data_IF_569592620986
#
_entry.id   IF_569592620986
#
_cell.length_a   1.000
_cell.length_b   1.000
_cell.length_c   1.000
_cell.angle_alpha   90.00
_cell.angle_beta   90.00
_cell.angle_gamma   90.00
#
_symmetry.space_group_name_H-M   'P 1'
#
loop_
_entity.id
_entity.type
_entity.pdbx_description
1 polymer ?
#
# COMPACT_ATOMS: atom_id res chain seq x y z
N UNK A 1 -2.30 12.76 0.58
CA UNK A 1 -1.02 12.30 -0.16
C UNK A 1 0.34 11.66 0.44
N UNK A 2 0.79 13.08 0.22
CA UNK A 2 2.40 13.01 0.41
C UNK A 2 3.48 12.83 1.54
N UNK A 3 2.44 13.08 2.93
CA UNK A 3 2.76 12.97 3.81
C UNK A 3 2.84 11.44 4.06
N UNK A 4 1.59 10.81 3.96
CA UNK A 4 1.03 9.39 4.17
C UNK A 4 2.71 8.14 3.45
N UNK A 5 3.00 9.06 2.06
CA UNK A 5 4.39 8.04 0.97
C UNK A 5 5.56 8.35 2.19
N UNK A 6 5.72 9.35 2.92
CA UNK A 6 7.04 10.07 3.28
C UNK A 6 6.79 9.17 5.20
N UNK A 7 5.87 9.01 5.78
CA UNK A 7 5.61 8.30 6.58
C UNK A 7 5.98 6.96 6.57
N UNK A 8 5.44 6.02 5.80
CA UNK A 8 5.63 4.92 5.39
C UNK A 8 6.84 4.70 4.87
N UNK A 9 8.05 5.58 4.31
CA UNK A 9 8.93 5.44 3.69
C UNK A 9 10.32 5.94 4.91
N UNK A 10 9.80 6.53 5.84
CA UNK A 10 10.64 6.96 7.10
C UNK A 10 10.15 5.73 7.66
N UNK A 11 9.28 4.92 8.12
CA UNK A 11 8.72 3.77 8.71
C UNK A 11 9.96 2.57 7.83
N UNK A 12 9.79 2.22 6.57
CA UNK A 12 10.21 1.23 6.04
C UNK A 12 11.96 0.94 6.13
N UNK A 13 12.44 2.37 6.49
CA UNK A 13 13.50 2.92 6.17
C UNK A 13 14.38 2.79 7.40
N UNK A 14 13.56 3.23 8.99
CA UNK A 14 14.51 3.24 10.13
C UNK A 14 14.86 4.87 10.40
N UNK A 15 14.07 5.62 9.49
CA UNK A 15 14.58 6.54 9.30
C UNK A 15 13.59 7.82 10.79
N UNK A 16 13.81 7.22 11.76
CA UNK A 16 12.60 7.47 12.70
C UNK A 16 12.63 9.14 13.32
N UNK A 17 13.75 10.21 13.44
CA UNK A 17 14.09 11.33 13.04
C UNK A 17 13.26 12.06 12.65
N UNK A 18 13.13 11.50 10.92
CA UNK A 18 12.41 12.21 9.92
C UNK A 18 11.14 11.63 9.89
N UNK A 19 10.51 10.41 10.54
CA UNK A 19 9.54 9.97 10.92
C UNK A 19 8.86 11.00 11.83
N UNK A 20 9.48 11.05 13.26
CA UNK A 20 9.04 12.47 14.07
C UNK A 20 8.50 13.75 13.54
N UNK A 21 9.71 14.03 12.79
CA UNK A 21 9.20 15.86 11.68
C UNK A 21 8.45 15.37 10.47
N UNK A 22 7.86 14.45 10.15
CA UNK A 22 6.42 14.09 9.45
C UNK A 22 5.86 14.03 10.00
N UNK A 23 5.61 13.46 10.73
CA UNK A 23 4.18 13.19 11.52
C UNK A 23 3.93 14.26 12.53
N UNK A 24 4.85 15.14 13.55
CA UNK A 24 4.21 16.54 13.53
C UNK A 24 3.55 17.34 11.95
N UNK A 25 4.49 17.39 11.78
CA UNK A 25 3.56 18.43 10.66
C UNK A 25 2.72 17.78 9.95
N UNK A 26 2.10 16.51 9.42
CA UNK A 26 1.58 16.12 9.14
C UNK A 26 0.36 15.91 10.11
N UNK A 27 0.40 15.91 11.34
CA UNK A 27 -0.83 15.91 12.05
C UNK A 27 -1.26 17.00 12.23
N UNK A 28 -0.63 17.84 12.65
CA UNK A 28 -0.61 19.78 13.04
C UNK A 28 -1.19 20.19 11.97
N UNK A 29 -0.73 20.00 10.87
CA UNK A 29 -1.23 20.06 9.47
C UNK A 29 -2.65 19.67 8.84
N UNK A 30 -3.15 18.71 9.53
CA UNK A 30 -4.68 18.28 9.48
C UNK A 30 -4.81 16.84 8.69
N UNK A 31 -3.63 16.23 8.96
CA UNK A 31 -3.77 15.04 8.57
C UNK A 31 -4.83 14.32 9.15
N UNK A 32 -5.55 13.01 9.19
CA UNK A 32 -5.82 12.30 10.11
C UNK A 32 -5.21 11.44 11.03
N UNK A 33 -5.25 11.50 11.92
CA UNK A 33 -4.06 10.97 13.24
C UNK A 33 -4.12 8.85 12.73
N UNK A 34 -5.22 8.34 11.89
CA UNK A 34 -5.27 7.33 12.21
C UNK A 34 -5.06 6.92 10.53
N UNK A 35 -5.41 7.65 9.54
CA UNK A 35 -4.71 7.63 8.38
C UNK A 35 -2.70 7.58 8.64
N UNK A 36 -2.33 8.65 9.25
CA UNK A 36 -0.81 8.21 9.64
C UNK A 36 -0.32 7.17 10.79
N UNK A 37 -0.97 6.67 11.47
CA UNK A 37 -1.22 5.24 12.23
C UNK A 37 -1.19 4.17 11.07
N UNK A 38 -1.92 4.35 10.37
CA UNK A 38 -2.52 3.25 9.01
C UNK A 38 -1.26 3.26 7.95
N UNK A 39 0.00 3.82 7.94
CA UNK A 39 0.07 4.36 7.18
C UNK A 39 2.01 3.33 7.75
N UNK A 40 1.81 3.74 9.03
CA UNK A 40 3.07 2.82 9.81
C UNK A 40 2.85 1.56 9.70
N UNK A 41 1.53 0.89 10.31
CA UNK A 41 1.14 -0.29 10.04
C UNK A 41 0.96 -1.11 8.53
N UNK A 42 0.83 -0.50 8.04
CA UNK A 42 0.94 -0.64 6.54
C UNK A 42 2.67 -1.71 6.65
N UNK A 43 3.39 -1.12 6.77
CA UNK A 43 4.96 -1.06 6.26
C UNK A 43 5.54 -2.44 7.16
N UNK A 44 4.59 -3.21 8.07
CA UNK A 44 4.13 -4.27 8.93
C UNK A 44 4.26 -5.80 7.29
N UNK A 45 4.04 -5.47 6.36
CA UNK A 45 3.82 -5.89 4.96
C UNK A 45 5.12 -6.34 4.73
N UNK A 46 5.59 -5.14 4.64
CA UNK A 46 6.70 -4.65 3.44
C UNK A 46 7.97 -4.79 4.29
N UNK A 47 8.06 -4.12 5.52
CA UNK A 47 9.29 -3.85 6.28
C UNK A 47 9.63 -4.68 7.63
N UNK A 48 8.00 -5.21 7.76
CA UNK A 48 7.93 -6.27 9.11
C UNK A 48 8.16 -5.32 10.56
N UNK A 49 8.83 -6.26 11.47
CA UNK A 49 8.18 -5.65 12.60
C UNK A 49 9.58 -4.77 13.34
N UNK A 50 10.41 -5.19 12.99
CA UNK A 50 11.94 -4.47 13.24
C UNK A 50 11.53 -3.20 12.73
N UNK A 51 10.93 -2.85 11.46
CA UNK A 51 10.81 -1.38 11.32
C UNK A 51 9.59 -0.63 12.02
N UNK A 52 8.70 -1.71 12.17
CA UNK A 52 7.40 -0.63 12.55
C UNK A 52 7.07 -0.73 14.06
N UNK A 53 7.27 -1.79 14.97
CA UNK A 53 7.72 -1.29 16.31
C UNK A 53 8.31 -0.29 16.86
N UNK A 54 9.74 0.58 16.88
CA UNK A 54 10.09 1.57 17.02
C UNK A 54 9.62 2.68 16.58
N UNK A 55 8.52 2.56 15.27
CA UNK A 55 7.90 3.01 14.53
C UNK A 55 6.69 4.31 15.65
N UNK A 56 5.98 3.14 16.00
CA UNK A 56 4.48 2.99 16.88
C UNK A 56 5.13 3.58 18.50
N UNK A 57 6.64 3.41 18.74
CA UNK A 57 6.74 4.19 20.09
C UNK A 57 6.87 6.12 19.42
N UNK A 58 7.99 6.31 18.70
CA UNK A 58 7.54 7.71 17.99
C UNK A 58 6.31 8.51 17.74
N UNK A 59 5.34 7.21 17.12
CA UNK A 59 3.95 7.80 16.71
C UNK A 59 3.29 8.22 18.29
N UNK A 60 3.55 7.04 18.89
CA UNK A 60 2.73 6.96 20.40
C UNK A 60 3.38 8.46 20.94
N UNK A 61 4.67 8.85 21.19
CA UNK A 61 5.19 9.97 21.49
C UNK A 61 4.58 11.13 20.80
N UNK A 62 4.37 11.42 19.35
CA UNK A 62 3.95 12.71 18.68
C UNK A 62 2.61 12.72 19.04
N UNK A 63 1.73 11.71 19.15
CA UNK A 63 0.23 11.99 19.39
C UNK A 63 0.22 12.08 20.99
N UNK A 64 0.74 11.79 21.95
CA UNK A 64 0.55 11.85 23.18
C UNK A 64 0.96 13.75 23.25
N UNK A 65 2.28 14.31 22.55
CA UNK A 65 2.42 15.63 22.70
C UNK A 65 1.28 16.84 22.21
N UNK A 66 1.22 15.85 20.71
CA UNK A 66 -0.21 16.61 20.43
C UNK A 66 -1.39 16.58 21.00
N UNK A 67 -1.57 15.76 21.95
CA UNK A 67 -3.02 15.65 22.46
C UNK A 67 -3.87 14.78 21.94
N UNK A 68 -3.65 13.99 20.63
CA UNK A 68 -4.67 13.44 20.07
C UNK A 68 -4.81 12.29 20.29
N UNK A 69 -3.85 11.30 20.83
CA UNK A 69 -4.17 10.29 21.24
C UNK A 69 -5.56 9.56 21.87
N UNK A 70 -6.02 10.53 22.56
CA UNK A 70 -7.32 10.40 23.54
C UNK A 70 -8.41 9.77 22.12
N UNK A 71 -8.44 10.51 20.78
CA UNK A 71 -9.54 10.57 20.25
C UNK A 71 -9.34 9.20 19.16
N UNK A 72 -7.68 8.37 19.04
CA UNK A 72 -7.84 7.51 19.05
C UNK A 72 -8.01 6.22 19.24
N UNK A 73 -7.76 6.32 20.56
CA UNK A 73 -8.72 5.27 21.20
C UNK A 73 -10.57 5.12 21.18
N UNK A 74 -11.01 6.67 21.18
CA UNK A 74 -12.30 6.87 21.28
C UNK A 74 -13.13 5.51 19.66
N UNK A 75 -12.38 6.21 18.89
CA UNK A 75 -13.08 5.98 16.93
C UNK A 75 -12.12 4.55 16.96
N UNK A 76 -11.62 3.40 17.56
CA UNK A 76 -10.84 2.46 17.24
C UNK A 76 -11.91 1.93 16.12
N UNK A 77 -11.17 0.97 15.17
CA UNK A 77 -11.90 0.01 14.02
C UNK A 77 -12.46 -1.17 15.16
N UNK A 78 -13.43 -1.83 14.86
CA UNK A 78 -13.99 -2.95 15.07
C UNK A 78 -12.77 -4.16 15.18
N UNK A 79 -12.68 -5.17 15.47
CA UNK A 79 -11.96 -6.22 15.23
C UNK A 79 -11.90 -6.75 13.42
N UNK A 80 -13.13 -6.73 13.10
CA UNK A 80 -13.50 -7.16 11.93
C UNK A 80 -13.59 -5.81 10.62
N UNK A 81 -12.98 -4.86 11.69
CA UNK A 81 -13.06 -3.94 10.39
C UNK A 81 -14.86 -3.00 9.34
N UNK A 82 -14.30 -3.11 8.67
CA UNK A 82 -15.46 -3.16 7.81
C UNK A 82 -15.86 -4.56 6.77
N UNK A 83 -15.28 -5.51 7.38
CA UNK A 83 -15.70 -6.90 6.89
C UNK A 83 -17.21 -7.01 6.47
N UNK A 84 -17.76 -6.56 7.42
CA UNK A 84 -19.54 -7.25 7.53
C UNK A 84 -20.05 -6.41 6.54
N UNK A 85 -19.73 -4.78 6.26
CA UNK A 85 -20.41 -4.37 5.54
C UNK A 85 -20.46 -4.91 3.67
N UNK A 86 -19.27 -5.80 3.56
CA UNK A 86 -18.97 -6.35 2.20
C UNK A 86 -19.93 -7.59 2.10
N UNK A 87 -19.69 -7.85 0.85
CA UNK A 87 -20.50 -9.13 -0.09
C UNK A 87 -19.48 -9.37 -1.25
N UNK A 88 -19.60 -10.86 -1.99
CA UNK A 88 -18.85 -11.28 -2.72
C UNK A 88 -19.58 -11.30 -3.98
N UNK A 89 -21.64 -10.73 -3.76
CA UNK A 89 -22.13 -10.18 -4.56
C UNK A 89 -21.60 -8.74 -5.34
N UNK A 90 -21.32 -8.15 -4.53
CA UNK A 90 -20.47 -6.70 -4.54
C UNK A 90 -19.33 -6.43 -5.36
N UNK A 91 -18.40 -7.11 -4.62
CA UNK A 91 -16.92 -7.28 -4.84
C UNK A 91 -16.61 -7.65 -6.46
N UNK A 92 -17.85 -8.86 -6.92
CA UNK A 92 -17.78 -9.54 -8.59
C UNK A 92 -18.33 -8.30 -8.99
N UNK A 93 -19.14 -7.43 -8.78
CA UNK A 93 -19.53 -6.14 -9.95
C UNK A 93 -18.01 -5.29 -9.97
N UNK A 94 -16.91 -5.58 -9.21
CA UNK A 94 -15.96 -4.58 -9.33
C UNK A 94 -15.20 -5.25 -10.03
N UNK A 95 -14.88 -6.67 -10.25
CA UNK A 95 -13.56 -7.23 -11.35
C UNK A 95 -13.55 -7.28 -12.78
N UNK A 96 -12.70 -6.94 -13.18
CA UNK A 96 -12.60 -6.62 -14.58
C UNK A 96 -12.70 -8.47 -15.19
N UNK A 97 -12.90 -8.59 -16.61
CA UNK A 97 -13.36 -10.03 -17.19
C UNK A 97 -12.38 -10.81 -17.23
N UNK A 98 -11.21 -10.39 -16.78
CA UNK A 98 -10.29 -11.38 -16.83
C UNK A 98 -10.11 -12.11 -15.35
N UNK A 99 -10.36 -10.86 -14.58
CA UNK A 99 -10.62 -11.50 -12.68
C UNK A 99 -12.04 -12.76 -13.32
N UNK A 100 -12.90 -12.18 -14.07
CA UNK A 100 -14.44 -12.83 -13.64
C UNK A 100 -14.69 -13.66 -14.00
N UNK A 101 -13.11 -14.32 -15.28
CA UNK A 101 -13.31 -15.39 -15.69
C UNK A 101 -12.11 -16.62 -15.72
N UNK A 102 -10.98 -15.71 -14.85
CA UNK A 102 -10.07 -16.92 -13.97
C UNK A 102 -10.60 -17.73 -13.72
N UNK A 103 -9.74 -19.27 -14.11
CA UNK A 103 -10.91 -20.72 -13.68
C UNK A 103 -9.97 -21.14 -12.00
N UNK A 104 -9.24 -20.20 -11.44
CA UNK A 104 -8.61 -20.73 -10.55
C UNK A 104 -9.36 -20.14 -9.29
N UNK A 105 -10.08 -18.66 -9.31
CA UNK A 105 -10.89 -18.32 -8.68
C UNK A 105 -11.73 -18.67 -7.98
N UNK A 106 -12.64 -19.35 -8.24
CA UNK A 106 -14.19 -20.25 -7.32
C UNK A 106 -13.42 -21.12 -6.28
N UNK A 107 -12.43 -22.06 -7.12
CA UNK A 107 -11.60 -23.23 -6.35
C UNK A 107 -10.83 -22.28 -4.72
N UNK A 108 -10.22 -21.70 -5.23
CA UNK A 108 -9.02 -20.91 -4.16
C UNK A 108 -10.09 -20.16 -3.37
N UNK A 109 -11.24 -19.16 -3.60
CA UNK A 109 -12.24 -18.69 -2.29
C UNK A 109 -13.10 -19.64 -2.04
N UNK A 110 -13.30 -21.14 -2.61
CA UNK A 110 -13.79 -22.29 -1.51
C UNK A 110 -12.71 -22.75 -0.65
N UNK A 111 -11.77 -23.03 -0.92
CA UNK A 111 -10.39 -23.29 0.21
C UNK A 111 -9.84 -22.23 0.98
N UNK A 112 -9.93 -20.85 0.75
CA UNK A 112 -9.31 -19.66 1.91
C UNK A 112 -10.40 -18.90 1.93
N UNK A 113 -11.48 -18.75 1.32
CA UNK A 113 -12.44 -18.11 1.96
C UNK A 113 -12.38 -16.65 0.72
N UNK A 114 -13.90 -16.34 0.48
CA UNK A 114 -13.74 -15.02 -0.37
C UNK A 114 -13.42 -13.86 -0.15
N UNK A 115 -13.36 -13.09 1.22
CA UNK A 115 -12.99 -12.33 1.72
C UNK A 115 -11.27 -11.94 1.10
N UNK A 116 -10.51 -12.50 1.56
CA UNK A 116 -9.10 -11.82 1.21
C UNK A 116 -8.76 -12.21 0.16
N UNK A 117 -9.37 -13.22 -0.44
CA UNK A 117 -9.09 -13.69 -2.45
C UNK A 117 -9.68 -12.54 -3.06
N UNK A 118 -11.00 -12.04 -2.65
CA UNK A 118 -11.85 -11.23 -3.22
C UNK A 118 -10.65 -9.30 -3.38
N UNK A 119 -10.30 -9.46 -2.04
CA UNK A 119 -9.66 -7.95 -1.67
C UNK A 119 -8.00 -7.98 -2.71
N UNK A 120 -7.54 -9.73 -2.35
CA UNK A 120 -6.07 -9.03 -3.24
C UNK A 120 -6.49 -9.21 -4.82
N UNK A 121 -7.81 -9.96 -5.36
CA UNK A 121 -7.85 -9.61 -6.53
C UNK A 121 -8.28 -7.88 -6.93
N UNK A 122 -8.87 -7.39 -5.87
CA UNK A 122 -9.58 -5.98 -6.40
C UNK A 122 -8.18 -5.14 -6.20
N UNK A 123 -7.23 -5.30 -5.39
CA UNK A 123 -5.98 -5.05 -5.14
C UNK A 123 -4.68 -4.81 -6.24
N UNK A 124 -4.94 -6.26 -6.46
CA UNK A 124 -3.62 -6.64 -7.62
C UNK A 124 -3.90 -7.45 -8.50
N UNK A 125 -5.46 -7.59 -9.33
CA UNK A 125 -6.05 -8.55 -10.34
C UNK A 125 -5.63 -9.91 -9.99
N UNK A 126 -5.34 -10.55 -11.42
CA UNK A 126 -5.26 -11.57 -11.67
C UNK A 126 -4.03 -12.09 -11.27
N UNK A 127 -2.72 -10.99 -11.00
CA UNK A 127 -1.53 -11.55 -10.76
C UNK A 127 -1.84 -11.96 -9.07
N UNK A 128 -2.68 -11.42 -8.23
CA UNK A 128 -3.05 -12.13 -7.14
C UNK A 128 -3.41 -13.62 -6.52
N UNK A 129 -4.04 -14.42 -7.69
CA UNK A 129 -4.59 -15.43 -7.80
C UNK A 129 -3.15 -16.21 -8.03
N UNK A 130 -2.43 -16.26 -8.76
CA UNK A 130 -0.92 -16.92 -9.33
C UNK A 130 -0.23 -16.45 -8.06
N UNK A 131 -0.03 -15.41 -6.94
CA UNK A 131 0.74 -15.70 -6.18
C UNK A 131 0.20 -16.30 -4.92
N UNK A 132 -1.07 -16.47 -5.04
CA UNK A 132 -1.95 -17.40 -3.74
C UNK A 132 -1.54 -18.97 -4.19
N UNK A 133 -1.80 -18.95 -5.72
CA UNK A 133 -1.54 -20.87 -6.17
C UNK A 133 0.03 -21.00 -5.71
N UNK A 134 0.95 -20.22 -5.81
CA UNK A 134 1.82 -20.60 -5.96
C UNK A 134 2.39 -20.58 -4.37
N UNK A 135 2.42 -19.58 -3.55
CA UNK A 135 2.29 -19.91 -2.01
C UNK A 135 1.93 -21.27 -1.49
N UNK A 136 0.27 -21.27 -2.19
CA UNK A 136 -0.38 -22.51 -1.55
C UNK A 136 0.42 -23.86 -1.76
N UNK A 137 0.99 -23.64 -3.23
CA UNK A 137 1.93 -25.05 -3.91
C UNK A 137 3.18 -25.18 -2.61
N UNK A 138 3.94 -23.89 -1.92
CA UNK A 138 4.60 -24.45 -1.03
C UNK A 138 4.63 -24.61 -0.13
N UNK A 139 3.34 -24.30 0.62
CA UNK A 139 2.49 -24.45 2.13
C UNK A 139 1.22 -24.20 1.95
N UNK A 140 -0.11 -24.60 1.87
CA UNK A 140 -1.41 -24.24 1.94
C UNK A 140 -1.45 -23.43 3.45
N UNK A 141 -1.26 -23.73 4.84
CA UNK A 141 -1.77 -23.12 5.91
C UNK A 141 -0.85 -21.87 6.13
N UNK A 142 0.52 -21.93 5.25
CA UNK A 142 1.47 -20.42 5.41
C UNK A 142 0.63 -19.52 4.29
N UNK A 143 -0.09 -20.08 3.26
CA UNK A 143 -0.75 -19.36 2.38
C UNK A 143 -2.15 -18.64 2.91
N UNK A 144 -2.80 -19.31 3.66
CA UNK A 144 -3.65 -19.05 4.24
C UNK A 144 -3.72 -17.87 5.11
N UNK A 145 -2.67 -18.11 6.29
CA UNK A 145 -1.85 -16.97 6.92
C UNK A 145 -1.77 -15.64 6.64
N UNK A 146 -0.85 -15.79 5.49
CA UNK A 146 -0.73 -14.60 4.37
C UNK A 146 -2.22 -13.93 4.35
N UNK A 147 -2.82 -14.77 3.66
CA UNK A 147 -3.79 -14.18 2.71
C UNK A 147 -5.00 -13.09 3.97
N UNK A 148 -4.82 -14.11 4.74
CA UNK A 148 -6.10 -13.87 6.08
C UNK A 148 -5.02 -12.57 6.45
N UNK A 149 -4.14 -12.13 7.05
CA UNK A 149 -2.98 -11.02 7.88
C UNK A 149 -3.03 -9.78 6.58
N UNK A 150 -2.74 -10.04 5.51
CA UNK A 150 -2.41 -9.13 4.52
C UNK A 150 -4.00 -9.03 3.89
N UNK A 151 -4.53 -9.70 3.46
CA UNK A 151 -5.92 -9.27 2.36
C UNK A 151 -7.13 -8.78 3.18
N UNK A 152 -7.41 -9.96 4.15
CA UNK A 152 -8.43 -10.31 4.59
C UNK A 152 -8.30 -9.42 6.15
N UNK A 153 -7.07 -8.77 6.70
CA UNK A 153 -7.28 -7.71 8.13
C UNK A 153 -6.95 -6.78 7.24
N UNK A 154 -5.17 -6.73 6.57
CA UNK A 154 -4.75 -5.33 6.88
C UNK A 154 -5.59 -4.21 5.45
N UNK A 155 -5.77 -5.23 4.77
CA UNK A 155 -6.18 -4.10 3.30
C UNK A 155 -7.84 -4.19 3.54
N UNK A 156 -8.33 -4.75 4.09
CA UNK A 156 -9.87 -4.44 4.28
C UNK A 156 -10.24 -3.81 5.47
N UNK A 157 -9.16 -3.21 6.24
CA UNK A 157 -9.64 -1.94 6.82
C UNK A 157 -10.62 -0.26 6.66
N UNK A 158 -9.81 -0.14 5.55
CA UNK A 158 -10.82 0.84 4.87
C UNK A 158 -10.49 2.47 5.38
N UNK A 159 -8.96 2.30 6.19
CA UNK A 159 -9.02 3.79 6.83
C UNK A 159 -7.83 3.82 5.29
N UNK A 160 -7.24 3.54 4.71
CA UNK A 160 -6.42 4.13 3.07
C UNK A 160 -7.36 3.36 2.36
N UNK A 161 -7.72 4.00 1.36
CA UNK A 161 -8.34 3.72 0.10
C UNK A 161 -7.46 3.34 -0.33
N UNK A 162 -7.55 2.23 -2.01
CA UNK A 162 -6.57 1.05 -2.48
C UNK A 162 -5.63 1.65 -3.24
N UNK A 163 -6.36 3.36 -3.78
CA UNK A 163 -5.32 4.09 -4.57
C UNK A 163 -4.11 4.57 -3.59
N UNK A 164 -4.25 4.88 -2.43
CA UNK A 164 -3.85 5.52 -1.26
C UNK A 164 -2.89 4.61 -0.68
N UNK A 165 -3.35 3.18 -0.81
CA UNK A 165 -2.46 2.43 -0.01
C UNK A 165 -1.64 1.94 -1.05
N UNK A 166 -1.62 1.57 -2.22
CA UNK A 166 -0.87 1.28 -3.16
C UNK A 166 0.50 2.11 -3.44
N UNK A 167 -0.36 3.05 -3.52
CA UNK A 167 0.82 4.98 -3.92
C UNK A 167 1.57 4.78 -2.63
N UNK A 168 1.54 4.47 -1.51
CA UNK A 168 2.02 4.24 -0.12
C UNK A 168 3.42 3.00 0.30
N UNK A 169 2.51 2.01 -0.70
CA UNK A 169 3.29 0.47 -0.58
C UNK A 169 4.26 0.83 -2.01
N UNK A 170 4.21 1.36 -3.01
CA UNK A 170 5.34 1.71 -4.22
C UNK A 170 6.31 2.47 -3.55
N UNK A 171 5.56 4.01 -2.59
CA UNK A 171 7.36 4.99 -1.85
C UNK A 171 7.74 3.78 -1.34
N UNK A 172 7.09 2.92 0.00
CA UNK A 172 8.26 2.29 0.48
C UNK A 172 8.99 0.92 0.35
N UNK A 173 8.33 0.28 -0.83
CA UNK A 173 9.18 -0.51 -1.67
C UNK A 173 10.73 -0.14 -2.67
N UNK A 174 9.97 1.66 -3.38
CA UNK A 174 11.70 2.38 -3.33
C UNK A 174 12.21 2.65 -2.49
N UNK A 175 11.69 3.18 -1.14
CA UNK A 175 12.75 3.73 0.04
C UNK A 175 13.21 2.49 0.24
N UNK A 176 12.84 1.01 0.40
CA UNK A 176 13.97 -0.28 1.01
C UNK A 176 14.50 -0.96 -0.24
N UNK A 177 14.65 -0.25 -1.44
CA UNK A 177 15.57 -1.22 -2.65
C UNK A 177 14.37 -2.51 -3.29
N UNK A 178 13.44 -2.38 -2.78
CA UNK A 178 12.64 -3.46 -2.91
C UNK A 178 11.91 -3.54 -4.87
N UNK A 179 13.15 -3.34 -5.72
CA UNK A 179 12.61 -3.01 -7.02
C UNK A 179 11.63 -4.12 -7.51
N UNK A 180 11.37 -5.11 -7.29
CA UNK A 180 10.46 -6.45 -7.60
C UNK A 180 8.74 -6.22 -7.12
N UNK A 181 9.07 -5.53 -5.70
CA UNK A 181 7.73 -5.80 -5.34
C UNK A 181 6.93 -3.90 -6.20
N UNK A 182 8.20 -3.32 -6.19
CA UNK A 182 8.09 -1.70 -6.57
C UNK A 182 7.38 -2.30 -8.04
N UNK A 183 8.26 -2.79 -8.75
CA UNK A 183 7.61 -3.10 -10.30
C UNK A 183 6.17 -4.13 -10.21
N UNK A 184 5.57 -4.63 -9.26
CA UNK A 184 4.26 -5.03 -9.15
C UNK A 184 3.24 -3.91 -8.76
N UNK A 185 3.61 -3.36 -7.70
CA UNK A 185 3.09 -2.31 -7.28
C UNK A 185 2.62 -1.25 -7.97
N UNK A 186 3.52 -1.02 -8.93
CA UNK A 186 3.20 0.23 -10.44
C UNK A 186 2.10 -0.15 -10.62
N UNK A 187 2.61 -1.54 -11.38
CA UNK A 187 1.28 -2.00 -12.76
C UNK A 187 0.10 -2.31 -11.43
N UNK A 188 0.00 -2.40 -10.47
CA UNK A 188 -1.27 -2.17 -10.01
C UNK A 188 -2.26 -1.42 -9.30
N UNK A 189 -1.06 -0.06 -8.79
CA UNK A 189 -1.49 1.55 -9.04
C UNK A 189 -1.87 2.11 -10.38
N UNK A 190 -1.41 1.57 -11.51
CA UNK A 190 -1.74 2.27 -12.76
C UNK A 190 -2.90 1.37 -13.13
N UNK A 191 -3.27 0.11 -12.44
CA UNK A 191 -4.63 -0.37 -13.12
C UNK A 191 -5.63 0.35 -12.15
N UNK A 192 -5.20 0.39 -11.16
CA UNK A 192 -6.42 1.33 -10.11
C UNK A 192 -6.68 2.34 -10.63
N UNK A 193 -5.82 2.99 -11.79
CA UNK A 193 -6.24 4.23 -12.25
C UNK A 193 -5.06 5.44 -11.52
N UNK A 194 -4.38 5.03 -10.97
CA UNK A 194 -3.21 5.76 -10.70
C UNK A 194 -2.79 6.97 -11.79
N UNK A 195 -1.94 7.88 -11.57
CA UNK A 195 -1.48 8.49 -13.29
C UNK A 195 0.01 7.69 -13.40
N UNK A 196 0.67 7.86 -14.41
CA UNK A 196 2.29 7.61 -14.42
C UNK A 196 2.37 9.18 -13.82
N UNK A 197 1.89 10.27 -13.74
CA UNK A 197 2.81 10.89 -13.37
C UNK A 197 2.83 11.11 -11.71
N UNK A 198 1.33 11.14 -11.13
CA UNK A 198 1.22 10.73 -9.59
C UNK A 198 2.73 9.44 -9.34
N UNK A 199 2.83 8.48 -9.82
CA UNK A 199 3.48 7.62 -9.96
C UNK A 199 5.06 8.32 -9.67
N UNK A 200 5.65 9.40 -10.49
CA UNK A 200 6.88 10.24 -10.78
C UNK A 200 6.99 10.59 -10.24
N UNK A 201 5.98 11.45 -9.16
CA UNK A 201 6.36 12.14 -7.95
C UNK A 201 6.64 11.20 -6.73
N UNK A 202 5.98 10.40 -6.65
CA UNK A 202 6.73 9.17 -5.41
C UNK A 202 8.02 9.22 -5.92
N UNK A 203 8.55 8.66 -6.70
CA UNK A 203 10.06 8.23 -7.25
C UNK A 203 10.84 9.53 -7.25
N UNK A 204 10.29 10.85 -6.98
CA UNK A 204 11.12 11.82 -6.67
C UNK A 204 11.04 11.98 -5.70
N UNK A 205 10.28 11.85 -4.95
CA UNK A 205 10.34 11.93 -3.37
C UNK A 205 11.72 11.22 -2.98
N UNK A 206 11.88 9.97 -3.83
CA UNK A 206 12.83 9.48 -3.31
C UNK A 206 14.27 10.30 -2.98
N UNK A 207 14.45 11.00 -3.97
CA UNK A 207 16.06 11.91 -4.72
C UNK A 207 16.31 12.89 -3.17
N UNK A 208 15.86 13.41 -2.59
CA UNK A 208 16.18 14.05 -1.22
C UNK A 208 16.52 13.47 0.08
N UNK A 209 15.79 12.06 0.38
CA UNK A 209 16.01 11.60 0.99
C UNK A 209 16.65 9.82 1.19
N UNK A 210 16.60 9.68 -0.06
CA UNK A 210 17.57 8.63 -0.29
C UNK A 210 18.30 8.10 -1.21
N UNK A 211 18.59 9.35 -1.83
CA UNK A 211 20.04 9.56 -2.65
C UNK A 211 19.66 9.64 -4.18
N UNK A 212 20.12 10.05 -5.35
CA UNK A 212 19.61 9.71 -6.57
C UNK A 212 20.22 8.65 -6.79
N UNK A 213 20.95 7.62 -6.88
CA UNK A 213 21.03 6.35 -7.13
C UNK A 213 19.35 5.37 -7.23
N UNK A 214 18.89 5.45 -6.07
CA UNK A 214 17.78 4.97 -5.68
C UNK A 214 16.86 5.50 -6.61
N UNK A 215 16.50 6.57 -6.59
CA UNK A 215 15.98 7.49 -7.59
C UNK A 215 16.19 7.26 -9.04
N UNK A 216 16.88 7.04 -9.22
CA UNK A 216 17.65 6.33 -10.60
C UNK A 216 17.44 5.07 -11.20
N UNK A 217 17.24 3.99 -10.03
CA UNK A 217 16.95 2.85 -10.22
C UNK A 217 15.29 3.14 -10.06
N UNK A 218 14.68 3.43 -9.43
CA UNK A 218 13.05 3.37 -9.35
C UNK A 218 12.94 4.18 -10.43
N UNK A 219 12.85 4.90 -11.44
CA UNK A 219 12.83 5.83 -12.38
C UNK A 219 12.73 4.42 -13.35
N UNK A 220 13.64 4.04 -13.85
CA UNK A 220 14.31 2.71 -14.59
C UNK A 220 13.14 2.14 -14.54
N UNK A 221 12.82 1.38 -13.12
CA UNK A 221 11.41 0.41 -13.24
C UNK A 221 9.97 0.86 -13.80
N UNK A 222 9.78 2.22 -13.39
CA UNK A 222 8.77 3.05 -14.15
C UNK A 222 8.62 3.20 -15.56
N UNK A 223 9.59 3.64 -16.20
CA UNK A 223 10.39 3.95 -17.67
C UNK A 223 9.68 2.74 -18.48
N UNK A 224 10.71 1.50 -17.73
CA UNK A 224 10.41 -0.11 -18.38
C UNK A 224 8.58 -0.10 -18.36
N UNK A 225 8.15 0.01 -17.34
CA UNK A 225 6.62 -0.43 -17.55
C UNK A 225 5.74 0.43 -18.53
N UNK A 226 6.17 1.78 -18.38
CA UNK A 226 5.21 2.94 -19.36
C UNK A 226 5.82 2.37 -20.67
N UNK A 227 7.17 2.33 -20.97
CA UNK A 227 7.64 1.99 -22.42
C UNK A 227 6.49 0.50 -23.23
N UNK A 228 6.70 -0.43 -21.94
CA UNK A 228 5.97 -1.45 -22.56
C UNK A 228 4.41 -1.17 -22.68
N UNK A 229 3.82 -0.08 -21.93
CA UNK A 229 2.43 -0.30 -22.37
C UNK A 229 2.16 1.58 -23.35
N UNK A 230 3.49 2.00 -23.59
CA UNK A 230 3.26 3.07 -24.53
C UNK A 230 2.89 4.29 -23.91
N UNK A 231 2.98 4.84 -22.84
CA UNK A 231 2.93 5.77 -21.48
C UNK A 231 3.39 7.00 -21.76
N UNK A 232 4.78 6.66 -21.88
CA UNK A 232 5.98 7.90 -21.69
C UNK A 232 5.79 8.95 -21.68
N UNK A 233 5.11 8.94 -22.71
CA UNK A 233 4.13 10.74 -22.81
C UNK A 233 3.27 11.14 -21.65
N UNK A 234 2.82 10.46 -20.87
CA UNK A 234 2.25 10.73 -19.55
C UNK A 234 2.79 11.14 -18.31
N UNK A 235 4.14 11.24 -18.32
CA UNK A 235 5.23 11.59 -17.45
C UNK A 235 5.91 12.85 -17.67
N UNK A 236 5.39 13.83 -18.43
CA UNK A 236 5.73 14.98 -19.00
C UNK A 236 5.18 15.80 -17.83
N UNK A 237 5.86 17.20 -17.62
CA UNK A 237 5.84 17.86 -16.80
C UNK A 237 3.92 18.66 -17.25
N UNK A 238 3.29 18.61 -16.21
CA UNK A 238 1.65 19.64 -16.46
C UNK A 238 1.63 20.72 -17.23
N UNK A 239 0.51 20.72 -17.86
CA UNK A 239 0.28 22.23 -18.34
C UNK A 239 0.66 23.26 -17.11
N UNK A 240 1.22 24.16 -17.64
CA UNK A 240 1.08 25.47 -16.55
C UNK A 240 0.00 26.05 -15.79
N UNK A 241 -0.08 25.98 -14.34
CA UNK A 241 -1.69 26.48 -13.77
C UNK A 241 -1.67 27.61 -14.46
N UNK A 242 -2.67 28.02 -14.23
CA UNK A 242 -3.57 29.61 -15.04
C UNK A 242 -3.74 30.18 -13.86
#
# INVERSE_FOLDING_TARGET
>A
TRWLVQIGQFTATRGFGHLEDVLRAAISGGLAVREALESILLCQVYAGDTAVAPALDVFTRVARDLGVLAGLRENQLPLDGHDRERSLKAERKTWRAEEESDPRREALMQKYGWLGVSTGIRYRGVHHLSLLQHRAALDPEWAGLWLEFTYQRMYSRWILDDKTRVICTVGDTFAVGDFVQAHDHIVEALALGISPREIMEVVFLIGPYFGSPCMAASLKVLEGILGKQGRMAEIGNPPPVK
#
